data_IF_338444267448
#
_entry.id   IF_338444267448
#
_cell.length_a   1.000
_cell.length_b   1.000
_cell.length_c   1.000
_cell.angle_alpha   90.00
_cell.angle_beta   90.00
_cell.angle_gamma   90.00
#
_symmetry.space_group_name_H-M   'P 1'
#
loop_
_entity.id
_entity.type
_entity.pdbx_description
1 polymer ?
#
# COMPACT_ATOMS: atom_id res chain seq x y z
N UNK A 1 16.46 28.87 5.90
CA UNK A 1 15.96 28.73 4.64
C UNK A 1 16.30 27.71 3.96
N UNK A 2 15.99 26.48 3.81
CA UNK A 2 16.42 25.47 3.21
C UNK A 2 15.79 25.73 1.87
N UNK A 3 16.55 25.06 0.74
CA UNK A 3 16.41 25.02 -0.44
C UNK A 3 16.13 23.41 -0.72
N UNK A 4 15.08 23.01 -1.29
CA UNK A 4 14.96 21.32 -1.45
C UNK A 4 15.02 21.83 -2.98
N UNK A 5 16.28 21.09 -3.30
CA UNK A 5 16.74 20.44 -5.22
C UNK A 5 15.95 19.77 -5.89
N UNK A 6 14.99 20.00 -6.19
CA UNK A 6 14.65 18.84 -7.22
C UNK A 6 15.62 18.73 -8.77
N UNK A 7 16.35 17.91 -8.41
CA UNK A 7 17.34 17.59 -9.60
C UNK A 7 16.58 16.04 -9.81
N UNK A 8 15.83 16.43 -11.50
CA UNK A 8 15.49 15.06 -12.52
C UNK A 8 15.19 13.99 -11.75
N UNK A 9 14.41 13.41 -10.70
CA UNK A 9 13.80 12.01 -10.95
C UNK A 9 14.10 11.13 -9.26
N UNK A 10 14.99 12.07 -8.23
CA UNK A 10 15.20 11.71 -7.15
C UNK A 10 15.37 12.88 -5.86
N UNK A 11 14.40 12.85 -4.88
CA UNK A 11 14.18 13.57 -4.01
C UNK A 11 15.40 13.12 -2.80
N UNK A 12 16.02 14.08 -2.50
CA UNK A 12 17.34 13.83 -1.23
C UNK A 12 16.67 14.70 0.05
N UNK A 13 16.47 13.68 0.75
CA UNK A 13 16.28 14.63 2.42
C UNK A 13 17.38 14.41 2.72
N UNK A 14 17.71 15.76 3.10
CA UNK A 14 19.07 15.25 4.31
C UNK A 14 18.54 15.59 5.90
N UNK A 15 18.74 14.91 6.65
CA UNK A 15 18.99 14.73 7.95
C UNK A 15 20.26 14.00 8.57
N UNK A 16 21.48 15.35 9.04
CA UNK A 16 22.44 14.78 9.86
C UNK A 16 22.36 13.84 10.73
N UNK A 17 22.74 12.80 10.75
CA UNK A 17 23.03 11.41 11.50
C UNK A 17 22.34 10.39 11.09
N UNK A 18 21.52 10.36 10.74
CA UNK A 18 20.46 9.36 10.50
C UNK A 18 20.87 8.26 9.22
N UNK A 19 21.00 7.15 9.20
CA UNK A 19 21.10 5.99 8.34
C UNK A 19 19.65 6.79 7.14
N UNK A 20 20.49 7.56 6.13
CA UNK A 20 19.26 8.20 5.24
C UNK A 20 18.74 7.35 4.03
N UNK A 21 17.33 7.26 4.31
CA UNK A 21 16.27 6.46 3.21
C UNK A 21 16.60 6.99 1.71
N UNK A 22 16.92 6.70 0.96
CA UNK A 22 16.92 7.71 -0.52
C UNK A 22 15.82 6.92 -0.85
N UNK A 23 14.79 7.82 -1.31
CA UNK A 23 13.65 7.46 -2.37
C UNK A 23 13.34 7.81 -3.60
N UNK A 24 13.13 7.11 -4.61
CA UNK A 24 13.16 7.14 -5.94
C UNK A 24 12.02 6.56 -6.39
N UNK A 25 11.58 6.44 -8.07
CA UNK A 25 10.30 5.86 -9.02
C UNK A 25 10.81 4.33 -8.96
N UNK A 26 9.79 3.70 -8.75
CA UNK A 26 10.19 1.82 -8.81
C UNK A 26 10.80 1.59 -10.22
N UNK A 27 11.75 0.87 -10.46
CA UNK A 27 12.41 0.08 -11.88
C UNK A 27 12.13 -1.31 -11.68
N UNK A 28 12.06 -2.06 -12.87
CA UNK A 28 11.99 -3.40 -12.77
C UNK A 28 12.99 -4.14 -12.51
N UNK A 29 14.09 -3.48 -12.10
CA UNK A 29 15.35 -4.27 -11.41
C UNK A 29 15.57 -4.59 -10.08
N UNK A 30 14.36 -3.57 -9.42
CA UNK A 30 14.43 -3.86 -7.70
C UNK A 30 13.49 -4.75 -7.71
N UNK A 31 12.58 -5.59 -8.48
CA UNK A 31 11.01 -6.54 -8.52
C UNK A 31 11.31 -7.48 -7.59
N UNK A 32 11.97 -8.03 -7.36
CA UNK A 32 12.70 -9.09 -6.78
C UNK A 32 12.39 -8.35 -4.80
N UNK A 33 13.27 -7.74 -4.30
CA UNK A 33 13.33 -6.89 -3.86
C UNK A 33 12.07 -6.69 -2.77
N UNK A 34 11.29 -5.39 -4.00
CA UNK A 34 10.24 -5.11 -3.77
C UNK A 34 8.95 -6.31 -3.33
N UNK A 35 8.91 -7.61 -4.30
CA UNK A 35 7.50 -8.30 -4.09
C UNK A 35 8.39 -8.73 -2.36
N UNK A 36 9.42 -9.36 -2.51
CA UNK A 36 9.99 -9.57 -0.98
C UNK A 36 9.29 -8.82 0.18
N UNK A 37 9.55 -7.55 0.25
CA UNK A 37 9.61 -6.71 1.45
C UNK A 37 7.49 -6.67 1.31
N UNK A 38 7.17 -6.19 0.36
CA UNK A 38 5.92 -6.07 -0.11
C UNK A 38 5.42 -7.80 0.29
N UNK A 39 5.54 -8.90 -0.05
CA UNK A 39 4.85 -10.17 0.27
C UNK A 39 4.90 -10.13 1.78
N UNK A 40 6.28 -10.12 2.52
CA UNK A 40 6.30 -9.78 4.06
C UNK A 40 5.77 -9.08 5.01
N UNK A 41 5.05 -8.21 4.64
CA UNK A 41 4.65 -6.88 5.15
C UNK A 41 3.72 -7.08 5.33
N UNK A 42 2.57 -7.72 4.07
CA UNK A 42 1.35 -8.26 4.34
C UNK A 42 0.70 -9.43 4.39
N UNK A 43 1.65 -10.59 4.44
CA UNK A 43 1.62 -12.03 4.79
C UNK A 43 0.55 -12.12 6.12
N UNK A 44 0.33 -11.07 6.92
CA UNK A 44 -0.62 -11.35 7.69
C UNK A 44 -1.47 -10.21 8.17
N UNK A 45 -1.70 -9.56 6.74
CA UNK A 45 -2.74 -8.60 6.88
C UNK A 45 -4.23 -9.04 6.79
N UNK A 46 -5.45 -8.52 7.47
CA UNK A 46 -6.45 -9.45 7.96
C UNK A 46 -7.44 -9.03 6.52
N UNK A 47 -6.95 -8.44 5.46
CA UNK A 47 -7.95 -8.49 4.16
C UNK A 47 -7.46 -9.47 3.37
N UNK A 48 -6.05 -9.73 3.62
CA UNK A 48 -5.16 -11.22 2.75
C UNK A 48 -5.58 -12.66 3.20
N UNK A 49 -5.05 -12.56 4.81
CA UNK A 49 -4.80 -14.10 5.36
C UNK A 49 -6.33 -14.16 6.10
N UNK A 50 -6.88 -13.58 6.63
CA UNK A 50 -8.62 -13.53 7.30
C UNK A 50 -9.28 -14.12 6.41
N UNK A 51 -9.14 -13.38 5.17
CA UNK A 51 -10.09 -14.28 4.04
C UNK A 51 -10.18 -15.60 3.55
N UNK A 52 -8.91 -16.35 3.73
CA UNK A 52 -8.56 -17.19 2.94
C UNK A 52 -8.23 -18.25 3.40
N UNK A 53 -8.08 -18.42 4.93
CA UNK A 53 -7.05 -19.20 6.02
C UNK A 53 -7.89 -20.22 5.84
N UNK A 54 -9.20 -20.50 6.00
CA UNK A 54 -9.90 -21.56 5.82
C UNK A 54 -10.19 -22.45 4.79
N UNK A 55 -9.39 -21.57 3.55
CA UNK A 55 -9.59 -22.44 1.93
C UNK A 55 -8.39 -23.62 1.95
N UNK A 56 -7.42 -23.94 2.62
CA UNK A 56 -6.37 -24.31 2.30
C UNK A 56 -5.87 -24.96 3.74
N UNK A 57 -5.41 -26.25 3.44
CA UNK A 57 -5.94 -27.12 4.61
C UNK A 57 -4.14 -27.54 5.26
N UNK A 58 -2.89 -26.67 4.35
CA UNK A 58 -1.88 -26.34 4.80
C UNK A 58 -1.17 -24.92 5.11
N UNK A 59 -0.81 -24.75 5.97
CA UNK A 59 0.27 -23.00 5.86
C UNK A 59 0.92 -23.19 4.74
N UNK A 60 1.38 -23.88 4.42
CA UNK A 60 2.47 -23.79 3.24
C UNK A 60 1.59 -23.23 2.16
N UNK A 61 0.44 -23.95 1.41
CA UNK A 61 -0.41 -23.94 0.58
C UNK A 61 -1.01 -22.95 0.68
N UNK A 62 -1.56 -22.22 1.76
CA UNK A 62 -2.21 -20.80 1.81
C UNK A 62 -1.12 -19.96 2.03
N UNK A 63 0.05 -19.88 1.99
CA UNK A 63 1.39 -19.15 2.24
C UNK A 63 1.80 -19.00 0.70
N UNK A 64 1.75 -20.11 -0.06
CA UNK A 64 1.97 -20.25 -1.94
C UNK A 64 0.76 -19.41 -2.37
N UNK A 65 0.25 -19.71 -2.02
CA UNK A 65 -1.44 -18.80 -2.67
C UNK A 65 -0.94 -17.37 -2.25
N UNK A 66 -0.73 -16.58 -1.17
CA UNK A 66 -1.08 -15.15 -0.64
C UNK A 66 0.59 -14.80 -1.51
N UNK A 67 1.72 -15.26 -1.83
CA UNK A 67 2.77 -15.06 -2.29
C UNK A 67 2.29 -14.82 -3.89
N UNK A 68 1.45 -15.52 -4.29
CA UNK A 68 0.78 -15.36 -5.79
C UNK A 68 -0.05 -13.96 -5.80
N UNK A 69 -1.00 -14.09 -5.04
CA UNK A 69 -1.97 -13.20 -4.90
C UNK A 69 -1.52 -11.32 -4.49
N UNK A 70 -0.52 -11.42 -4.04
CA UNK A 70 0.06 -10.28 -3.52
C UNK A 70 0.95 -10.18 -4.39
N UNK A 71 1.39 -10.54 -5.19
CA UNK A 71 2.43 -10.36 -6.70
C UNK A 71 1.55 -10.00 -7.64
N UNK A 72 0.60 -10.94 -7.66
CA UNK A 72 -0.50 -10.06 -8.50
C UNK A 72 -1.05 -8.97 -8.56
N UNK A 73 -1.74 -7.99 -7.22
CA UNK A 73 -1.68 -6.78 -6.54
C UNK A 73 -0.68 -6.14 -6.68
N UNK A 74 0.28 -6.51 -6.64
CA UNK A 74 1.11 -5.22 -6.71
C UNK A 74 1.73 -4.96 -8.08
N UNK A 75 1.92 -5.90 -9.57
CA UNK A 75 2.27 -5.89 -10.53
C UNK A 75 1.14 -5.11 -11.23
N UNK A 76 -0.62 -5.42 -11.05
CA UNK A 76 -1.49 -5.06 -11.38
C UNK A 76 -1.74 -3.01 -10.95
N UNK A 77 -1.36 -2.69 -9.80
CA UNK A 77 -1.22 -1.51 -9.14
C UNK A 77 -0.21 -0.57 -9.57
N UNK A 78 1.10 -1.13 -9.43
CA UNK A 78 2.19 -0.22 -10.59
C UNK A 78 2.04 -0.24 -12.01
N UNK A 79 1.38 -0.53 -12.50
CA UNK A 79 0.85 -0.35 -13.77
C UNK A 79 -0.08 1.19 -14.33
N UNK A 80 -0.59 1.11 -12.68
CA UNK A 80 -1.74 2.54 -12.81
C UNK A 80 -0.70 3.72 -11.61
N UNK A 81 -0.81 3.39 -10.72
CA UNK A 81 -0.38 4.23 -9.70
C UNK A 81 0.93 4.48 -9.56
N UNK A 82 1.38 5.10 -8.84
CA UNK A 82 3.14 5.72 -9.20
C UNK A 82 3.69 5.06 -7.57
N UNK A 83 4.62 4.38 -7.85
CA UNK A 83 5.53 3.15 -7.08
C UNK A 83 7.07 3.76 -6.82
N UNK A 84 7.34 4.04 -5.55
CA UNK A 84 8.08 4.71 -4.96
C UNK A 84 9.34 3.47 -4.00
N UNK A 85 10.32 3.11 -4.01
CA UNK A 85 11.00 2.48 -3.08
C UNK A 85 12.37 3.40 -2.20
N UNK A 86 11.74 3.11 -1.22
CA UNK A 86 12.82 4.39 -0.26
C UNK A 86 14.36 2.84 -0.46
N UNK A 87 15.13 3.03 -0.16
CA UNK A 87 16.48 2.50 0.08
C UNK A 87 17.22 2.99 1.17
N UNK A 88 17.90 1.84 1.85
CA UNK A 88 19.46 2.19 2.59
C UNK A 88 20.01 0.97 2.72
N UNK A 89 21.49 1.56 2.61
CA UNK A 89 22.57 0.67 2.68
C UNK A 89 22.18 -0.03 1.21
N UNK A 90 21.79 0.51 0.35
CA UNK A 90 21.40 -0.29 -1.17
C UNK A 90 20.62 -0.97 -1.12
N UNK A 91 19.60 -1.47 -0.04
CA UNK A 91 18.50 -2.60 0.02
C UNK A 91 17.36 -1.69 -0.10
N UNK A 92 16.31 -2.04 -0.57
CA UNK A 92 15.14 -1.82 -0.25
C UNK A 92 14.20 -2.55 1.24
N UNK A 93 14.00 -0.83 1.68
CA UNK A 93 13.14 -1.16 3.13
C UNK A 93 11.88 -0.46 3.06
N UNK A 94 11.92 0.38 2.07
CA UNK A 94 10.27 0.98 2.25
C UNK A 94 9.86 1.04 0.37
N UNK A 95 8.22 0.50 0.60
CA UNK A 95 7.40 0.54 -0.64
C UNK A 95 6.38 1.73 -0.49
N UNK A 96 6.13 2.62 -1.28
CA UNK A 96 4.83 3.36 -1.14
C UNK A 96 4.57 3.50 -2.36
N UNK A 97 3.37 3.23 -2.72
CA UNK A 97 2.71 2.90 -3.56
C UNK A 97 1.50 4.43 -3.68
N UNK A 98 1.25 5.56 -4.28
CA UNK A 98 0.34 6.20 -4.72
C UNK A 98 -0.89 6.32 -5.53
N UNK A 99 -1.94 6.45 -5.59
CA UNK A 99 -2.80 6.63 -6.76
C UNK A 99 -2.76 8.54 -6.43
N UNK A 100 -2.65 9.42 -7.25
CA UNK A 100 -2.67 10.50 -7.67
C UNK A 100 -4.82 10.68 -7.81
N UNK A 101 -5.37 12.48 -8.14
CA UNK A 101 -6.20 12.35 -8.71
C UNK A 101 -6.95 12.35 -9.94
N UNK A 102 -5.42 12.26 -10.69
CA UNK A 102 -5.64 11.94 -12.73
C UNK A 102 -5.56 10.69 -12.49
N UNK A 103 -5.46 9.93 -11.22
CA UNK A 103 -4.92 8.28 -12.08
C UNK A 103 -6.16 7.61 -12.22
N UNK A 104 -6.45 6.76 -13.43
CA UNK A 104 -7.40 5.56 -13.67
C UNK A 104 -7.32 4.71 -12.42
N UNK A 105 -8.19 4.50 -11.75
CA UNK A 105 -8.56 2.98 -11.19
C UNK A 105 -7.78 1.55 -11.42
N UNK A 106 -7.46 0.84 -10.65
CA UNK A 106 -6.57 -0.88 -11.27
C UNK A 106 -8.35 -1.24 -11.68
N UNK A 107 -8.21 -1.98 -13.12
CA UNK A 107 -9.46 -2.12 -13.84
C UNK A 107 -9.24 -4.11 -13.62
N UNK A 108 -10.04 -4.57 -13.84
CA UNK A 108 -10.09 -5.91 -14.49
C UNK A 108 -9.61 -6.72 -15.60
N UNK A 109 -9.05 -5.51 -16.09
CA UNK A 109 -7.53 -5.95 -17.29
C UNK A 109 -6.34 -6.14 -16.60
N UNK A 110 -6.17 -4.93 -15.83
CA UNK A 110 -4.90 -4.74 -15.07
C UNK A 110 -4.44 -5.95 -14.12
N UNK A 111 -5.90 -6.74 -13.49
CA UNK A 111 -5.52 -7.16 -12.72
C UNK A 111 -5.01 -9.13 -13.27
N UNK A 112 -6.03 -9.03 -15.01
CA UNK A 112 -5.97 -10.76 -15.71
C UNK A 112 -4.40 -10.46 -16.09
N UNK A 113 -3.73 -9.43 -17.14
CA UNK A 113 -2.37 -9.30 -17.21
C UNK A 113 -1.13 -10.04 -16.31
N UNK A 114 -2.12 -9.09 -14.68
CA UNK A 114 -0.87 -9.23 -13.86
C UNK A 114 -0.66 -10.65 -13.24
N UNK A 115 -1.02 -11.52 -13.86
CA UNK A 115 -1.17 -13.16 -13.18
C UNK A 115 -2.28 -13.73 -12.15
N UNK A 116 -3.63 -13.02 -12.25
CA UNK A 116 -4.19 -13.29 -11.23
C UNK A 116 -5.51 -14.54 -11.84
N UNK A 117 -5.08 -14.48 -13.08
CA UNK A 117 -5.83 -15.94 -13.80
C UNK A 117 -5.22 -16.94 -12.97
N UNK A 118 -4.57 -16.90 -12.09
CA UNK A 118 -3.67 -18.32 -11.67
C UNK A 118 -4.55 -18.46 -10.02
N UNK A 119 -5.19 -17.01 -9.71
CA UNK A 119 -5.77 -17.18 -8.56
C UNK A 119 -7.60 -17.41 -8.73
N UNK A 120 -7.90 -16.84 -9.91
CA UNK A 120 -9.73 -17.28 -10.33
C UNK A 120 -9.56 -18.79 -10.20
N UNK A 121 -8.54 -19.64 -10.44
CA UNK A 121 -7.89 -20.96 -11.04
C UNK A 121 -8.10 -21.95 -9.71
N UNK A 122 -7.85 -21.08 -8.53
CA UNK A 122 -7.25 -22.24 -7.12
C UNK A 122 -8.73 -21.73 -6.25
N UNK A 123 -9.23 -20.10 -6.38
CA UNK A 123 -10.48 -20.21 -5.88
C UNK A 123 -11.75 -19.94 -6.26
N UNK A 124 -11.73 -20.23 -7.28
CA UNK A 124 -12.98 -20.27 -8.26
C UNK A 124 -13.46 -18.83 -8.26
N UNK A 125 -13.92 -18.35 -9.74
CA UNK A 125 -14.31 -16.91 -10.10
C UNK A 125 -15.31 -16.32 -9.01
N UNK A 126 -16.30 -16.99 -8.35
CA UNK A 126 -17.24 -16.65 -7.72
C UNK A 126 -16.85 -15.90 -6.67
N UNK A 127 -15.38 -16.98 -5.66
CA UNK A 127 -14.87 -16.06 -4.75
C UNK A 127 -13.96 -15.12 -4.93
N UNK A 128 -13.34 -14.85 -5.96
CA UNK A 128 -12.68 -13.67 -6.47
C UNK A 128 -13.20 -12.61 -6.99
N UNK A 129 -14.47 -12.76 -7.58
CA UNK A 129 -15.32 -11.49 -7.83
C UNK A 129 -15.93 -10.94 -6.59
N UNK A 130 -16.34 -12.03 -5.29
CA UNK A 130 -16.84 -11.44 -3.71
C UNK A 130 -15.45 -10.58 -3.39
N UNK A 131 -14.30 -11.21 -3.75
CA UNK A 131 -12.84 -10.53 -2.97
C UNK A 131 -12.69 -9.05 -3.41
N UNK A 132 -13.10 -9.01 -4.69
CA UNK A 132 -12.76 -7.90 -5.25
C UNK A 132 -13.42 -6.98 -4.94
N UNK A 133 -14.84 -7.43 -4.61
CA UNK A 133 -16.06 -6.44 -4.18
C UNK A 133 -15.79 -6.16 -2.84
N UNK A 134 -15.78 -6.98 -1.76
CA UNK A 134 -15.13 -6.47 -0.45
C UNK A 134 -13.67 -5.58 -0.63
N UNK A 135 -12.98 -5.35 -1.21
CA UNK A 135 -11.51 -4.74 -1.80
C UNK A 135 -11.81 -3.29 -1.95
N UNK A 136 -13.26 -3.38 -3.05
CA UNK A 136 -14.16 -2.20 -3.40
C UNK A 136 -15.00 -1.77 -1.99
N UNK A 137 -15.23 -2.09 -1.18
CA UNK A 137 -16.26 -1.57 -0.05
C UNK A 137 -14.87 -0.92 0.59
N UNK A 138 -13.52 -1.40 0.68
CA UNK A 138 -12.59 -1.20 2.23
C UNK A 138 -12.34 0.85 1.72
N UNK A 139 -12.77 1.30 0.44
CA UNK A 139 -12.15 2.13 -0.42
C UNK A 139 -13.49 3.26 -0.60
N UNK A 140 -14.70 2.94 0.04
CA UNK A 140 -15.81 3.41 -0.72
C UNK A 140 -15.85 4.74 0.26
N UNK A 141 -15.67 5.11 1.51
CA UNK A 141 -15.21 6.16 2.06
C UNK A 141 -14.64 7.19 2.00
N UNK A 142 -13.05 6.32 1.73
CA UNK A 142 -12.15 7.89 0.68
C UNK A 142 -12.68 8.20 -0.58
N UNK A 143 -13.07 6.89 -1.32
CA UNK A 143 -13.66 7.34 -2.73
C UNK A 143 -14.72 8.54 -2.69
N UNK A 144 -15.58 8.58 -1.88
CA UNK A 144 -16.99 9.60 -1.55
C UNK A 144 -16.82 10.72 -1.13
N UNK A 145 -15.38 11.18 -0.78
CA UNK A 145 -14.43 12.67 -0.72
C UNK A 145 -14.53 12.90 -2.22
N UNK A 146 -15.36 14.36 -2.17
CA UNK A 146 -15.28 15.03 -3.86
C UNK A 146 -14.08 16.00 -4.33
N UNK A 147 -12.88 16.07 -2.96
CA UNK A 147 -12.09 17.21 -3.35
C UNK A 147 -10.99 15.99 -3.66
N UNK A 148 -9.86 16.58 -4.37
CA UNK A 148 -8.87 16.06 -5.58
C UNK A 148 -7.92 15.20 -4.05
N UNK A 149 -7.85 14.28 -4.75
CA UNK A 149 -7.01 13.56 -3.48
C UNK A 149 -5.88 12.78 -3.48
N UNK A 150 -5.10 12.65 -3.38
CA UNK A 150 -3.77 11.61 -3.54
C UNK A 150 -3.95 10.13 -2.70
N UNK A 151 -4.18 9.46 -2.98
CA UNK A 151 -4.34 8.55 -1.53
C UNK A 151 -3.25 7.17 -1.36
N UNK A 152 -2.69 7.30 -0.16
CA UNK A 152 -1.49 6.29 -0.18
C UNK A 152 -2.22 4.41 -0.16
N UNK A 153 -2.14 3.88 -1.33
CA UNK A 153 -2.40 2.82 -1.65
C UNK A 153 -2.03 2.26 -0.82
N UNK A 154 -0.62 1.65 -0.76
CA UNK A 154 0.27 1.00 -0.02
C UNK A 154 1.50 1.51 0.28
N UNK A 155 1.60 1.36 1.86
CA UNK A 155 2.98 1.34 2.76
C UNK A 155 3.58 0.54 3.18
N UNK A 156 4.95 -0.73 2.71
CA UNK A 156 5.01 -1.55 3.21
C UNK A 156 6.48 -1.20 3.50
N UNK A 157 6.83 -1.40 4.86
CA UNK A 157 8.02 -1.85 5.40
C UNK A 157 8.58 -3.19 5.59
N UNK A 158 9.65 -3.27 5.57
CA UNK A 158 10.38 -4.55 5.60
C UNK A 158 10.63 -4.69 6.86
N UNK A 159 10.20 -5.89 7.49
CA UNK A 159 10.22 -6.31 8.96
C UNK A 159 10.63 -5.94 9.74
N UNK A 160 12.76 -6.24 9.05
CA UNK A 160 13.52 -5.85 9.65
C UNK A 160 13.81 -4.27 10.32
N UNK A 161 12.88 -3.45 9.47
CA UNK A 161 13.27 -1.89 9.93
C UNK A 161 11.90 -1.24 10.35
N UNK A 162 11.16 -2.08 10.73
CA UNK A 162 9.86 -1.34 11.25
C UNK A 162 10.07 -1.36 12.81
N UNK A 163 9.36 -0.15 13.45
CA UNK A 163 9.51 0.29 14.34
C UNK A 163 11.15 1.11 15.06
N UNK A 164 11.79 1.52 13.54
CA UNK A 164 12.56 2.27 13.76
C UNK A 164 12.83 3.49 12.98
N UNK A 165 11.09 4.18 12.72
CA UNK A 165 10.70 5.30 12.12
C UNK A 165 10.99 5.57 10.51
N UNK A 166 10.98 4.33 10.09
CA UNK A 166 10.69 4.09 8.52
C UNK A 166 9.11 4.32 8.02
N UNK A 167 8.73 3.94 8.69
CA UNK A 167 6.91 3.96 8.04
C UNK A 167 6.65 5.24 8.25
N UNK A 168 6.92 6.40 9.43
CA UNK A 168 6.66 7.95 9.71
C UNK A 168 7.70 8.42 8.78
N UNK A 169 8.60 7.85 8.56
CA UNK A 169 9.66 8.71 7.28
C UNK A 169 9.41 8.86 6.32
N UNK A 170 9.07 7.72 5.39
CA UNK A 170 8.19 7.72 4.29
C UNK A 170 6.81 8.82 4.25
N UNK A 171 5.97 8.79 5.51
CA UNK A 171 5.22 9.93 5.01
C UNK A 171 6.03 11.11 5.65
N UNK A 172 6.39 11.36 6.41
CA UNK A 172 6.57 13.14 6.53
C UNK A 172 7.86 13.32 5.69
N UNK A 173 8.66 12.67 5.95
CA UNK A 173 10.28 13.15 4.58
C UNK A 173 9.76 13.03 3.46
N UNK A 174 9.40 11.74 2.81
CA UNK A 174 8.84 11.97 1.43
C UNK A 174 7.40 12.22 1.03
N UNK A 175 6.42 11.67 1.43
CA UNK A 175 5.19 11.30 1.05
C UNK A 175 4.59 12.92 0.80
N UNK A 176 4.24 13.50 2.30
CA UNK A 176 3.84 14.80 2.12
C UNK A 176 4.73 15.70 1.52
N UNK A 177 5.96 16.09 1.56
CA UNK A 177 6.70 16.98 0.45
C UNK A 177 6.25 16.50 -0.93
N UNK A 178 6.08 14.98 -1.12
CA UNK A 178 5.77 14.68 -2.58
C UNK A 178 4.73 15.04 -3.05
N UNK A 179 3.51 15.38 -2.24
CA UNK A 179 1.91 15.81 -2.32
C UNK A 179 2.08 16.63 -2.75
N UNK A 180 2.76 17.55 -1.67
CA UNK A 180 2.72 19.03 -1.96
C UNK A 180 3.30 19.95 -3.16
N UNK A 181 4.66 19.20 -3.61
CA UNK A 181 5.61 19.78 -4.32
C UNK A 181 4.54 19.57 -5.52
N UNK A 182 3.71 18.71 -6.29
CA UNK A 182 2.88 18.42 -7.08
C UNK A 182 1.39 18.99 -6.95
N UNK A 183 0.97 20.21 -6.34
CA UNK A 183 -0.12 20.73 -5.79
C UNK A 183 -1.23 20.19 -5.04
N UNK A 184 -1.06 19.09 -4.52
CA UNK A 184 -1.76 18.54 -3.82
C UNK A 184 -2.23 18.89 -1.92
N UNK A 185 -3.55 18.96 -1.46
CA UNK A 185 -3.20 19.72 -0.36
C UNK A 185 -4.11 18.42 0.62
N UNK A 186 -4.36 17.21 -0.16
CA UNK A 186 -5.10 16.13 0.37
C UNK A 186 -4.84 14.79 0.85
N UNK A 187 -4.12 14.10 1.24
CA UNK A 187 -3.91 12.49 1.45
C UNK A 187 -4.94 11.94 2.30
N UNK A 188 -5.05 10.17 1.37
CA UNK A 188 -6.26 9.28 2.09
C UNK A 188 -5.37 8.30 2.01
N UNK A 189 -5.74 7.41 3.14
CA UNK A 189 -5.74 6.17 3.42
C UNK A 189 -6.82 5.18 3.99
N UNK A 190 -6.60 4.04 3.62
CA UNK A 190 -7.05 2.85 4.58
C UNK A 190 -6.39 1.73 5.11
N UNK A 191 -6.71 1.30 5.81
CA UNK A 191 -6.17 0.37 6.17
C UNK A 191 -7.27 -0.82 7.03
N UNK A 192 -6.90 -2.02 6.94
CA UNK A 192 -8.04 -3.18 7.74
C UNK A 192 -7.51 -3.58 8.84
N UNK A 193 -6.39 -3.34 8.83
CA UNK A 193 -5.79 -3.71 10.44
C UNK A 193 -5.82 -2.56 11.69
N UNK A 194 -6.08 -2.82 12.77
CA UNK A 194 -6.30 -2.04 14.28
C UNK A 194 -5.24 -1.25 14.35
N UNK A 195 -4.05 -2.49 14.23
CA UNK A 195 -2.56 -1.93 14.75
C UNK A 195 -2.05 -0.52 14.17
N UNK A 196 -2.47 -0.37 13.11
CA UNK A 196 -2.12 0.85 11.98
C UNK A 196 -2.99 1.89 12.64
N UNK A 197 -3.80 2.16 13.44
CA UNK A 197 -4.44 3.30 13.87
C UNK A 197 -3.72 3.93 14.20
N UNK A 198 -3.38 3.68 15.22
CA UNK A 198 -2.02 4.43 16.10
C UNK A 198 -1.13 5.31 14.94
N UNK A 199 -0.58 4.62 14.12
CA UNK A 199 0.41 4.69 13.62
C UNK A 199 -0.21 6.16 12.14
N UNK A 200 -1.18 5.66 11.59
CA UNK A 200 -1.82 7.11 11.19
C UNK A 200 -1.81 8.07 11.76
N UNK A 201 -2.67 7.86 13.15
CA UNK A 201 -3.05 9.01 13.92
C UNK A 201 -1.47 9.75 14.45
N UNK A 202 -0.66 8.88 14.80
CA UNK A 202 0.80 9.40 15.18
C UNK A 202 1.37 10.42 14.05
N UNK A 203 0.93 9.99 12.45
CA UNK A 203 1.82 10.81 11.78
C UNK A 203 0.66 11.99 11.12
N UNK A 204 -0.50 12.23 11.99
CA UNK A 204 -1.13 13.63 11.56
C UNK A 204 -2.12 13.34 10.41
N UNK A 205 -2.48 11.68 10.44
CA UNK A 205 -3.87 11.57 9.94
C UNK A 205 -4.88 11.78 11.18
N UNK A 206 -6.30 12.33 10.20
CA UNK A 206 -7.57 12.22 11.25
C UNK A 206 -8.24 11.04 10.67
N UNK A 207 -9.08 9.78 11.83
CA UNK A 207 -9.48 9.19 11.54
C UNK A 207 -11.10 9.62 11.20
N UNK A 208 -11.42 9.24 9.48
CA UNK A 208 -12.67 9.58 9.54
C UNK A 208 -13.75 8.92 9.21
N UNK A 209 -13.36 7.49 9.64
CA UNK A 209 -14.17 6.01 9.37
C UNK A 209 -14.09 4.96 9.95
N UNK A 210 -14.48 4.44 10.97
CA UNK A 210 -14.22 3.55 11.63
C UNK A 210 -15.80 1.71 10.69
N UNK A 211 -15.68 1.35 10.83
CA UNK A 211 -16.34 0.16 10.13
C UNK A 211 -15.80 -0.90 10.07
N UNK A 212 -16.93 -2.20 9.87
CA UNK A 212 -16.90 -3.48 10.01
C UNK A 212 -17.42 -3.77 8.93
N UNK A 213 -16.65 -4.90 7.89
CA UNK A 213 -17.01 -5.30 6.50
C UNK A 213 -17.60 -6.73 6.75
N UNK A 214 -17.99 -7.04 6.20
CA UNK A 214 -18.63 -9.24 6.11
C UNK A 214 -18.20 -9.42 4.83
N UNK A 215 -17.74 -10.41 5.22
CA UNK A 215 -17.02 -11.29 4.22
C UNK A 215 -17.72 -12.68 3.85
N UNK A 216 -18.59 -13.47 3.77
CA UNK A 216 -19.31 -14.80 4.57
C UNK A 216 -19.58 -14.65 5.50
N UNK A 217 -18.91 -15.55 6.43
CA UNK A 217 -18.96 -15.75 7.84
C UNK A 217 -17.86 -15.44 8.33
N UNK A 218 -17.38 -14.01 8.65
CA UNK A 218 -16.08 -13.18 8.77
C UNK A 218 -16.06 -11.83 8.16
N UNK A 219 -15.44 -11.27 9.53
CA UNK A 219 -15.84 -9.39 9.75
C UNK A 219 -14.54 -9.47 9.89
N UNK A 220 -14.32 -7.95 8.92
CA UNK A 220 -12.97 -7.26 8.75
C UNK A 220 -13.03 -6.28 8.91
N UNK A 221 -12.18 -5.52 10.27
CA UNK A 221 -12.40 -4.04 10.45
C UNK A 221 -12.30 -2.84 9.15
N UNK A 222 -12.16 -1.76 9.25
CA UNK A 222 -11.83 -1.00 7.83
C UNK A 222 -11.67 0.69 8.68
N UNK A 223 -10.90 1.14 8.53
CA UNK A 223 -10.66 2.29 9.39
C UNK A 223 -9.93 3.20 8.03
N UNK A 224 -10.96 4.49 7.70
CA UNK A 224 -10.29 5.40 6.65
C UNK A 224 -10.07 6.62 7.57
N UNK A 225 -8.74 7.47 6.66
CA UNK A 225 -8.30 8.09 6.97
C UNK A 225 -8.51 9.38 6.18
N UNK A 226 -7.53 10.76 6.79
CA UNK A 226 -7.42 11.67 5.45
C UNK A 226 -6.89 12.25 6.28
N UNK A 227 -5.53 13.54 5.87
CA UNK A 227 -4.69 14.62 5.73
C UNK A 227 -5.03 15.18 4.96
N UNK A 228 -4.68 16.61 5.58
CA UNK A 228 -5.20 17.75 4.95
C UNK A 228 -3.87 18.46 4.97
N UNK A 229 -3.03 18.98 4.16
CA UNK A 229 -1.33 19.48 3.82
C UNK A 229 -1.60 21.11 4.35
#
# INVERSE_FOLDING_TARGET
MNYVIIISADITVHKENMNMVEYKHYVKSYEAEVLKVFTESFVNYPLFWGVFEDRFKSEEKLRSFYERLIKGIFRATVRKDDCYIGIENGKVTVIVIVEKPSDKPVGFWDYAVSGMAGIIARIGLRDTLKYMELSDKTEVVVKSIPEPRWHLYFLAVDPKYQKLGHGSGAIQDFLIPLVRSNGGNLITVTTNSEKNVPFYTNNGFTLIKEETLEYKAKTIGNWSFRMDL
#
